data_IF_059196854843
#
_entry.id   IF_059196854843
#
_cell.length_a   1.000
_cell.length_b   1.000
_cell.length_c   1.000
_cell.angle_alpha   90.00
_cell.angle_beta   90.00
_cell.angle_gamma   90.00
#
_symmetry.space_group_name_H-M   'P 1'
#
loop_
_entity.id
_entity.type
_entity.pdbx_description
1 polymer ?
#
# COMPACT_ATOMS: atom_id res chain seq x y z
N UNK A 1 8.47 6.90 10.96
CA UNK A 1 8.54 7.66 9.48
C UNK A 1 7.00 7.84 8.88
N UNK A 2 6.56 8.37 8.08
CA UNK A 2 5.23 8.54 7.41
C UNK A 2 5.16 6.89 7.10
N UNK A 3 5.65 7.06 5.87
CA UNK A 3 5.31 5.59 5.13
C UNK A 3 4.74 4.22 6.57
N UNK A 4 5.90 4.14 7.57
CA UNK A 4 5.39 2.82 8.54
C UNK A 4 4.51 3.62 8.94
N UNK A 5 4.02 4.64 9.63
CA UNK A 5 2.90 5.37 9.90
C UNK A 5 1.56 5.14 9.66
N UNK A 6 1.64 5.28 7.98
CA UNK A 6 0.24 5.13 6.98
C UNK A 6 0.68 2.98 7.02
N UNK A 7 1.52 2.73 6.88
CA UNK A 7 1.46 0.80 7.01
C UNK A 7 0.73 0.54 8.36
N UNK A 8 1.33 0.73 9.41
CA UNK A 8 1.40 0.14 10.27
C UNK A 8 -0.43 0.87 11.20
N UNK A 9 -0.54 2.15 11.35
CA UNK A 9 -1.96 2.35 12.15
C UNK A 9 -2.79 3.12 10.69
N UNK A 10 -2.53 3.41 9.89
CA UNK A 10 -3.71 3.34 8.69
C UNK A 10 -4.09 2.50 8.07
N UNK A 11 -3.51 2.06 7.46
CA UNK A 11 -3.98 0.35 6.53
C UNK A 11 -4.05 -0.90 7.50
N UNK A 12 -3.14 -0.54 8.53
CA UNK A 12 -2.51 -1.78 9.31
C UNK A 12 -2.51 -3.18 8.34
N UNK A 13 -1.35 -3.05 7.70
CA UNK A 13 -0.88 -4.01 7.10
C UNK A 13 0.42 -4.77 7.30
N UNK A 14 1.22 -3.89 8.58
CA UNK A 14 2.98 -4.28 8.79
C UNK A 14 2.87 -3.77 10.02
N UNK A 15 3.79 -4.30 10.81
CA UNK A 15 4.14 -4.06 12.36
C UNK A 15 6.02 -3.08 11.69
N UNK A 16 6.24 -1.96 12.76
CA UNK A 16 6.90 -1.38 13.17
C UNK A 16 8.20 -2.26 13.87
N UNK A 17 9.44 -2.09 13.36
CA UNK A 17 10.93 -2.87 13.87
C UNK A 17 11.19 -1.70 15.05
N UNK A 18 11.50 -1.63 16.49
CA UNK A 18 12.11 -0.52 17.36
C UNK A 18 13.44 -0.11 16.49
N UNK A 19 13.16 1.00 16.53
CA UNK A 19 14.70 1.69 16.18
C UNK A 19 16.28 0.92 17.03
N UNK A 20 16.08 0.62 17.94
CA UNK A 20 16.97 -0.11 18.82
C UNK A 20 16.87 -1.52 18.43
N UNK A 21 16.88 -2.28 17.37
CA UNK A 21 16.71 -3.43 16.93
C UNK A 21 17.28 -4.56 18.11
N UNK A 22 16.96 -5.35 18.59
CA UNK A 22 16.88 -6.50 19.46
C UNK A 22 16.58 -7.60 18.86
N UNK A 23 17.23 -8.99 18.68
CA UNK A 23 16.93 -10.30 18.13
C UNK A 23 15.98 -10.91 18.52
N UNK A 24 15.43 -10.74 19.36
CA UNK A 24 14.51 -11.49 20.79
C UNK A 24 13.22 -10.76 20.09
N UNK A 25 13.12 -9.65 19.93
CA UNK A 25 11.93 -8.57 19.53
C UNK A 25 11.86 -8.63 17.74
N UNK A 26 13.06 -9.12 16.79
CA UNK A 26 12.47 -9.45 16.20
C UNK A 26 11.63 -10.37 16.08
N UNK A 27 12.45 -11.73 16.81
CA UNK A 27 11.84 -13.17 16.56
C UNK A 27 10.48 -13.14 16.87
N UNK A 28 10.03 -12.42 17.67
CA UNK A 28 8.39 -12.23 18.23
C UNK A 28 7.68 -11.82 17.50
N UNK A 29 8.49 -10.93 16.57
CA UNK A 29 7.24 -10.00 15.29
C UNK A 29 7.21 -10.82 13.96
N UNK A 30 8.34 -11.92 13.68
CA UNK A 30 8.33 -12.52 12.71
C UNK A 30 7.48 -13.67 13.04
N UNK A 31 7.20 -14.13 13.88
CA UNK A 31 6.64 -15.74 14.44
C UNK A 31 5.04 -14.88 14.63
N UNK A 32 4.95 -13.36 15.12
CA UNK A 32 3.38 -12.98 15.00
C UNK A 32 2.85 -12.52 13.43
N UNK A 33 3.97 -12.66 12.60
CA UNK A 33 3.45 -12.23 11.28
C UNK A 33 3.70 -14.07 10.71
N UNK A 34 4.06 -14.27 10.98
CA UNK A 34 4.16 -15.76 10.16
C UNK A 34 3.13 -16.71 10.49
N UNK A 35 2.73 -16.99 11.96
CA UNK A 35 1.37 -17.89 12.23
C UNK A 35 0.31 -17.04 13.10
N UNK A 36 0.66 -15.83 13.46
CA UNK A 36 -0.61 -14.99 14.50
C UNK A 36 -1.35 -14.47 14.16
N UNK A 37 -2.32 -14.16 14.93
CA UNK A 37 -3.87 -13.94 14.57
C UNK A 37 -3.61 -12.27 13.85
N UNK A 38 -3.01 -11.11 14.18
CA UNK A 38 -2.63 -10.19 13.78
C UNK A 38 -2.34 -10.42 12.30
N UNK A 39 -1.60 -11.70 11.65
CA UNK A 39 -1.08 -11.49 10.42
C UNK A 39 -2.07 -12.11 9.73
N UNK A 40 -3.12 -12.86 10.13
CA UNK A 40 -4.08 -13.02 9.54
C UNK A 40 -4.76 -11.99 9.45
N UNK A 41 -5.43 -10.93 10.22
CA UNK A 41 -5.87 -9.82 9.86
C UNK A 41 -5.15 -8.75 8.91
N UNK A 42 -4.23 -8.47 8.96
CA UNK A 42 -2.75 -7.86 8.30
C UNK A 42 -2.44 -8.48 6.71
N UNK A 43 -2.92 -9.38 6.69
CA UNK A 43 -2.93 -10.49 5.37
C UNK A 43 -4.54 -10.11 4.39
N UNK A 44 -5.09 -10.14 4.87
CA UNK A 44 -6.82 -9.69 4.98
C UNK A 44 -6.88 -8.68 4.81
N UNK A 45 -6.54 -7.15 4.90
CA UNK A 45 -6.35 -5.98 4.89
C UNK A 45 -5.74 -5.49 3.47
N UNK A 46 -4.62 -6.55 3.39
CA UNK A 46 -3.61 -6.03 2.05
C UNK A 46 -4.17 -6.53 0.69
N UNK A 47 -4.76 -7.76 0.76
CA UNK A 47 -5.91 -8.53 0.25
C UNK A 47 -6.76 -7.29 -0.64
N UNK A 48 -7.59 -6.79 0.71
CA UNK A 48 -8.31 -5.95 0.24
C UNK A 48 -7.91 -4.57 -0.54
N UNK A 49 -6.57 -3.84 0.19
CA UNK A 49 -5.98 -2.93 -0.40
C UNK A 49 -5.77 -3.27 -1.56
N UNK A 50 -4.99 -4.14 -2.05
CA UNK A 50 -4.43 -4.62 -3.17
C UNK A 50 -5.71 -4.60 -4.32
N UNK A 51 -6.92 -5.24 -4.24
CA UNK A 51 -7.93 -5.14 -4.71
C UNK A 51 -8.57 -3.66 -5.18
N UNK A 52 -8.53 -3.23 -4.48
CA UNK A 52 -8.56 -1.60 -4.28
C UNK A 52 -7.95 -0.92 -5.49
N UNK A 53 -6.42 -1.07 -5.48
CA UNK A 53 -5.51 -0.67 -6.12
C UNK A 53 -5.90 -1.17 -7.68
N UNK A 54 -5.85 -2.47 -7.83
CA UNK A 54 -6.14 -3.26 -9.48
C UNK A 54 -7.62 -2.38 -9.96
N UNK A 55 -8.60 -2.19 -8.87
CA UNK A 55 -9.34 -1.59 -9.69
C UNK A 55 -9.66 -0.14 -10.22
N UNK A 56 -8.61 0.50 -9.33
CA UNK A 56 -8.38 2.20 -9.35
C UNK A 56 -7.16 1.75 -10.75
N UNK A 57 -6.68 1.61 -10.96
CA UNK A 57 -5.46 1.11 -12.21
C UNK A 57 -6.13 0.52 -13.56
N UNK A 58 -6.79 -0.15 -13.59
CA UNK A 58 -7.62 -0.84 -14.57
C UNK A 58 -8.10 0.16 -15.31
N UNK A 59 -8.64 -0.05 -17.10
CA UNK A 59 -9.28 0.53 -17.54
C UNK A 59 -10.75 1.19 -17.02
N UNK A 60 -11.00 2.38 -17.02
CA UNK A 60 -12.58 2.60 -16.11
C UNK A 60 -12.05 2.54 -14.70
N UNK A 61 -10.91 2.91 -14.44
CA UNK A 61 -10.84 2.88 -12.96
C UNK A 61 -10.39 4.75 -12.50
N UNK A 62 -10.27 4.97 -11.48
CA UNK A 62 -10.06 6.45 -11.18
C UNK A 62 -8.41 6.68 -11.29
N UNK A 63 -7.11 5.89 -11.12
CA UNK A 63 -6.03 6.46 -11.34
C UNK A 63 -6.07 6.47 -12.73
N UNK A 64 -6.21 5.33 -13.60
CA UNK A 64 -6.35 5.15 -15.28
C UNK A 64 -7.10 6.61 -16.02
N UNK A 65 -8.23 6.69 -14.97
CA UNK A 65 -8.79 7.75 -15.97
C UNK A 65 -8.43 9.35 -15.84
N UNK A 66 -8.02 9.30 -14.67
CA UNK A 66 -6.19 10.87 -14.59
C UNK A 66 -5.62 10.51 -15.36
N UNK A 67 -5.17 9.32 -15.38
CA UNK A 67 -3.91 9.63 -16.28
C UNK A 67 -3.94 9.82 -17.71
N UNK A 68 -5.10 9.65 -18.52
CA UNK A 68 -5.61 9.89 -19.74
C UNK A 68 -6.11 11.40 -19.88
N UNK A 69 -6.74 11.54 -18.32
CA UNK A 69 -7.10 13.21 -18.56
C UNK A 69 -5.31 14.15 -18.89
N UNK A 70 -4.77 13.38 -17.70
CA UNK A 70 -3.10 14.40 -18.40
C UNK A 70 -2.68 14.36 -19.36
N UNK A 71 -2.76 13.12 -20.14
CA UNK A 71 -2.57 12.76 -21.63
C UNK A 71 -3.03 14.00 -22.58
N UNK A 72 -4.75 13.58 -22.08
CA UNK A 72 -5.24 14.30 -23.47
C UNK A 72 -5.39 16.00 -23.45
N UNK A 73 -5.62 16.55 -22.13
CA UNK A 73 -5.30 17.82 -21.71
C UNK A 73 -4.51 18.62 -21.37
N UNK A 74 -3.04 17.98 -21.47
CA UNK A 74 -1.68 18.74 -20.84
C UNK A 74 -0.27 18.25 -22.33
N UNK A 75 -0.74 16.83 -22.50
CA UNK A 75 0.09 16.51 -23.05
C UNK A 75 -0.22 16.19 -24.64
N UNK A 76 -1.24 16.05 -25.05
CA UNK A 76 -1.42 16.37 -26.81
C UNK A 76 -2.04 17.81 -27.15
N UNK A 77 -2.30 18.82 -25.83
CA UNK A 77 -2.53 20.16 -26.49
C UNK A 77 -1.21 21.00 -26.58
N UNK A 78 -0.30 20.49 -25.68
CA UNK A 78 1.06 21.39 -26.09
C UNK A 78 1.71 20.99 -27.35
N UNK A 79 1.36 19.26 -28.18
CA UNK A 79 1.77 19.55 -29.27
C UNK A 79 1.02 19.48 -30.56
N UNK A 80 -0.06 20.28 -30.18
CA UNK A 80 -0.65 20.93 -31.25
C UNK A 80 -0.78 22.32 -31.38
N UNK A 81 0.17 23.15 -30.81
CA UNK A 81 0.52 24.23 -30.96
C UNK A 81 2.02 24.28 -30.86
#
# INVERSE_FOLDING_TARGET
>A
PISCRYICNTWEIGIEIDTNVKREEVEKLVNELMVGEKAKKMRQKAVELKKKVEEDTRPGGCSYMNLEKVIKEVLLKQNQT
#
